data_IF_121593746380
#
_entry.id   IF_121593746380
#
_cell.length_a   1.000
_cell.length_b   1.000
_cell.length_c   1.000
_cell.angle_alpha   90.00
_cell.angle_beta   90.00
_cell.angle_gamma   90.00
#
_symmetry.space_group_name_H-M   'P 1'
#
loop_
_entity.id
_entity.type
_entity.pdbx_description
1 polymer ?
#
# COMPACT_ATOMS: atom_id res chain seq x y z
N UNK A 1 14.12 4.16 15.01
CA UNK A 1 15.02 4.91 16.07
C UNK A 1 14.45 5.47 17.02
N UNK A 2 15.05 6.12 18.09
CA UNK A 2 13.97 6.21 19.29
C UNK A 2 13.39 7.33 18.93
N UNK A 3 12.19 7.78 19.23
CA UNK A 3 11.31 9.13 19.63
C UNK A 3 9.99 8.33 17.63
N UNK A 4 10.26 7.23 16.94
CA UNK A 4 9.95 6.68 15.85
C UNK A 4 8.15 6.19 15.86
N UNK A 5 7.33 6.31 15.82
CA UNK A 5 6.13 5.18 15.16
C UNK A 5 7.25 3.91 15.15
N UNK A 6 7.17 2.32 15.05
CA UNK A 6 7.64 1.53 13.85
C UNK A 6 7.53 1.58 12.63
N UNK A 7 6.14 1.90 12.09
CA UNK A 7 5.54 2.05 10.89
C UNK A 7 6.45 2.98 10.14
N UNK A 8 7.25 3.95 10.52
CA UNK A 8 8.13 4.80 9.89
C UNK A 8 9.50 4.68 9.49
N UNK A 9 10.15 3.45 10.34
CA UNK A 9 11.23 3.14 10.68
C UNK A 9 11.75 1.99 9.27
N UNK A 10 10.57 1.65 8.15
CA UNK A 10 10.94 0.80 7.70
C UNK A 10 12.18 1.40 6.67
N UNK A 11 13.02 2.03 6.39
CA UNK A 11 14.08 2.15 5.45
C UNK A 11 15.70 2.02 6.74
N UNK A 12 15.27 2.54 8.04
CA UNK A 12 16.27 1.87 8.66
C UNK A 12 16.25 0.75 8.84
N UNK A 13 15.53 -0.59 8.69
CA UNK A 13 15.55 -1.52 8.98
C UNK A 13 16.03 -2.75 7.17
N UNK A 14 15.65 -1.46 6.29
CA UNK A 14 15.81 -2.24 4.86
C UNK A 14 17.54 -1.73 4.66
N UNK A 15 17.57 -1.00 4.50
CA UNK A 15 19.23 -0.45 3.89
C UNK A 15 20.25 -1.23 4.66
N UNK A 16 20.10 -1.72 6.21
CA UNK A 16 21.26 -2.34 6.92
C UNK A 16 20.98 -3.73 6.71
N UNK A 17 20.15 -4.25 5.86
CA UNK A 17 19.65 -5.56 5.66
C UNK A 17 20.15 -5.96 4.07
N UNK A 18 19.81 -4.98 3.14
CA UNK A 18 20.78 -4.99 2.03
C UNK A 18 22.30 -4.81 2.08
N UNK A 19 23.05 -4.48 3.14
CA UNK A 19 24.41 -3.66 3.20
C UNK A 19 24.96 -5.19 4.12
N UNK A 20 23.98 -6.43 4.84
CA UNK A 20 24.23 -7.29 5.17
C UNK A 20 24.12 -8.72 4.35
N UNK A 21 23.42 -8.72 3.41
CA UNK A 21 23.10 -9.49 2.21
C UNK A 21 24.00 -9.36 1.23
N UNK A 22 24.78 -8.30 0.96
CA UNK A 22 26.01 -7.39 -0.07
C UNK A 22 27.10 -8.15 0.55
N UNK A 23 27.53 -8.37 1.64
CA UNK A 23 28.68 -8.14 2.65
C UNK A 23 29.01 -9.67 2.58
N UNK A 24 27.47 -10.51 2.36
CA UNK A 24 27.85 -12.18 2.67
C UNK A 24 27.46 -12.67 1.25
N UNK A 25 27.58 -11.85 0.00
CA UNK A 25 27.84 -12.07 -1.11
C UNK A 25 26.20 -12.85 -1.87
N UNK A 26 25.46 -12.69 -1.36
CA UNK A 26 24.01 -13.05 -1.56
C UNK A 26 23.23 -11.58 -2.35
N UNK A 27 23.73 -10.63 -2.53
CA UNK A 27 23.20 -9.81 -3.85
C UNK A 27 24.62 -9.20 -3.84
N UNK A 28 24.36 -8.37 -4.74
CA UNK A 28 25.13 -7.35 -6.31
C UNK A 28 25.19 -6.03 -5.35
N UNK A 29 26.21 -5.42 -6.64
CA UNK A 29 25.73 -3.91 -5.60
C UNK A 29 24.95 -3.51 -6.10
N UNK A 30 24.38 -2.49 -4.44
CA UNK A 30 22.70 -1.89 -4.69
C UNK A 30 23.09 -0.06 -4.57
N UNK A 31 23.99 0.44 -4.53
CA UNK A 31 24.01 1.77 -4.79
C UNK A 31 23.21 2.26 -5.32
N UNK A 32 23.43 2.40 -6.58
CA UNK A 32 22.33 2.50 -7.77
C UNK A 32 21.15 2.57 -7.36
N UNK A 33 20.29 1.54 -7.15
CA UNK A 33 19.13 1.51 -6.87
C UNK A 33 18.76 2.23 -5.78
N UNK A 34 19.74 2.38 -4.75
CA UNK A 34 19.25 3.36 -3.64
C UNK A 34 19.21 4.70 -4.26
N UNK A 35 20.13 4.83 -4.51
CA UNK A 35 20.44 6.57 -5.44
C UNK A 35 19.15 7.03 -6.35
N UNK A 36 18.60 5.56 -7.09
CA UNK A 36 17.54 6.07 -7.78
C UNK A 36 16.45 6.15 -7.14
N UNK A 37 16.28 5.20 -5.95
CA UNK A 37 15.08 5.21 -4.88
C UNK A 37 14.82 6.50 -4.48
N UNK A 38 16.24 7.10 -3.97
CA UNK A 38 15.83 8.20 -3.43
C UNK A 38 15.53 9.43 -4.25
N UNK A 39 15.65 9.15 -5.86
CA UNK A 39 15.21 10.19 -6.49
C UNK A 39 13.89 10.49 -6.69
N UNK A 40 13.55 9.60 -6.88
CA UNK A 40 11.98 8.94 -7.23
C UNK A 40 10.99 9.49 -6.39
N UNK A 41 11.35 8.89 -4.96
CA UNK A 41 10.89 9.54 -3.47
C UNK A 41 11.17 11.27 -3.22
N UNK A 42 11.77 11.59 -3.88
CA UNK A 42 12.05 13.16 -3.42
C UNK A 42 11.41 14.12 -5.00
N UNK A 43 11.32 13.29 -6.34
CA UNK A 43 10.31 13.82 -7.33
C UNK A 43 9.01 13.47 -6.39
N UNK A 44 8.49 12.38 -6.11
CA UNK A 44 6.65 12.10 -5.10
C UNK A 44 6.63 13.14 -4.64
N UNK A 45 7.60 13.56 -3.25
CA UNK A 45 7.18 14.21 -2.65
C UNK A 45 7.14 15.40 -2.82
N UNK A 46 8.14 16.43 -3.85
CA UNK A 46 7.58 17.50 -4.76
C UNK A 46 6.17 18.02 -5.33
N UNK A 47 5.65 16.54 -5.82
CA UNK A 47 4.34 16.54 -5.87
C UNK A 47 2.79 16.14 -4.99
N UNK A 48 3.76 15.49 -3.94
CA UNK A 48 2.83 14.61 -3.65
C UNK A 48 2.86 15.31 -1.58
N UNK A 49 3.39 15.85 -1.73
CA UNK A 49 3.13 16.80 -0.08
C UNK A 49 2.37 17.79 0.13
N UNK A 50 1.95 17.72 1.62
CA UNK A 50 0.83 18.44 1.96
C UNK A 50 0.61 20.12 1.05
N UNK A 51 1.76 20.65 1.21
CA UNK A 51 1.29 21.98 -0.02
C UNK A 51 1.49 21.98 -1.14
N UNK A 52 1.60 20.56 -1.69
CA UNK A 52 1.45 20.87 -3.25
C UNK A 52 0.42 20.90 -3.68
N UNK A 53 0.15 20.64 -5.23
CA UNK A 53 -1.28 20.97 -5.83
C UNK A 53 -2.60 19.67 -5.30
N UNK A 54 -3.43 20.13 -4.94
CA UNK A 54 -4.08 18.73 -4.51
C UNK A 54 -4.78 18.09 -6.15
N UNK A 55 -4.95 18.49 -6.75
CA UNK A 55 -5.11 18.00 -8.30
C UNK A 55 -4.59 17.15 -8.61
N UNK A 56 -2.80 17.13 -8.59
CA UNK A 56 -2.05 15.88 -9.15
C UNK A 56 -1.72 15.04 -8.00
N UNK A 57 -1.98 15.30 -6.77
CA UNK A 57 -1.28 14.82 -5.20
C UNK A 57 -2.22 13.33 -5.82
N UNK A 58 -1.92 12.59 -6.19
CA UNK A 58 -2.25 10.85 -6.39
C UNK A 58 -2.61 10.59 -4.93
N UNK A 59 -1.96 10.54 -3.86
CA UNK A 59 -2.14 9.47 -2.50
C UNK A 59 -3.53 10.43 -2.07
N UNK A 60 -3.33 11.48 -2.06
CA UNK A 60 -4.75 12.51 -1.65
C UNK A 60 -5.93 12.06 -2.64
N UNK A 61 -5.94 12.16 -3.80
CA UNK A 61 -6.50 11.53 -4.51
C UNK A 61 -7.27 9.91 -4.14
N UNK A 62 -6.56 8.93 -3.84
CA UNK A 62 -6.46 7.58 -3.08
C UNK A 62 -7.35 7.94 -1.49
N UNK A 63 -6.86 8.79 -0.90
CA UNK A 63 -7.35 9.15 0.53
C UNK A 63 -8.93 9.17 -0.04
N UNK A 64 -9.38 10.41 -0.57
CA UNK A 64 -10.54 11.23 -1.12
C UNK A 64 -11.94 9.98 -1.56
N UNK A 65 -11.01 9.32 -2.46
CA UNK A 65 -12.13 8.72 -2.97
C UNK A 65 -12.10 6.43 -2.08
N UNK A 66 -11.20 6.78 -1.10
CA UNK A 66 -11.73 5.71 0.17
C UNK A 66 -12.19 6.39 1.67
N UNK A 67 -12.46 7.83 1.55
CA UNK A 67 -13.84 8.53 2.58
C UNK A 67 -14.63 7.75 2.66
N UNK A 68 -14.90 7.09 3.27
CA UNK A 68 -16.52 6.17 4.26
C UNK A 68 -16.03 4.67 3.77
N UNK A 69 -15.44 4.49 3.39
CA UNK A 69 -15.43 3.10 1.84
C UNK A 69 -13.80 2.41 2.58
N UNK A 70 -14.28 1.66 2.37
CA UNK A 70 -13.15 0.06 2.72
C UNK A 70 -12.41 -0.71 1.69
N UNK A 71 -10.81 0.13 1.96
CA UNK A 71 -10.05 -0.05 0.84
C UNK A 71 -9.41 -1.88 0.64
N UNK A 72 -9.95 -2.31 -0.70
CA UNK A 72 -9.29 -3.40 -1.31
C UNK A 72 -8.24 -3.12 -1.88
N UNK A 73 -7.22 -3.98 -1.48
CA UNK A 73 -5.79 -3.73 -1.89
C UNK A 73 -5.51 -4.90 -2.40
N UNK A 74 -5.07 -5.33 -4.34
CA UNK A 74 -4.90 -5.95 -4.95
C UNK A 74 -3.67 -5.59 -5.64
N UNK A 75 -2.81 -7.11 -6.02
CA UNK A 75 -1.52 -6.44 -6.32
C UNK A 75 -0.74 -7.89 -7.60
N UNK A 76 -0.66 -8.04 -8.16
CA UNK A 76 0.12 -9.24 -8.76
C UNK A 76 0.84 -9.71 -7.49
N UNK A 77 1.21 -11.10 -7.09
CA UNK A 77 2.04 -12.08 -6.41
C UNK A 77 3.63 -11.54 -6.59
N UNK A 78 4.33 -11.42 -6.55
CA UNK A 78 5.81 -11.28 -6.21
C UNK A 78 6.01 -9.34 -5.77
N UNK A 79 6.67 -9.15 -6.58
CA UNK A 79 7.02 -7.41 -6.05
C UNK A 79 6.44 -6.75 -5.04
N UNK A 80 5.36 -6.47 -5.64
CA UNK A 80 4.45 -5.45 -5.10
C UNK A 80 3.19 -6.55 -3.93
N UNK A 81 3.57 -7.64 -3.72
CA UNK A 81 3.11 -8.55 -3.00
C UNK A 81 2.63 -7.61 -1.30
N UNK A 82 4.31 -7.51 -1.25
CA UNK A 82 4.84 -7.04 0.50
C UNK A 82 4.08 -5.19 0.27
N UNK A 83 4.10 -4.48 -0.66
CA UNK A 83 3.63 -3.27 -0.49
C UNK A 83 1.85 -3.52 -0.55
N UNK A 84 1.16 -3.98 -0.85
CA UNK A 84 -0.32 -4.91 -0.61
C UNK A 84 -0.73 -4.89 1.08
N UNK A 85 0.36 -5.49 1.98
CA UNK A 85 0.19 -6.27 2.66
C UNK A 85 0.30 -4.55 4.04
N UNK A 86 1.52 -3.86 3.14
CA UNK A 86 1.82 -2.59 3.87
C UNK A 86 0.48 -1.96 3.90
N UNK A 87 0.08 -1.62 2.77
CA UNK A 87 -1.21 -0.74 2.52
C UNK A 87 -2.24 -1.04 3.75
N UNK A 88 -2.65 -1.92 3.41
CA UNK A 88 -3.75 -2.66 4.61
C UNK A 88 -3.07 -1.87 5.78
N UNK A 89 -2.19 -2.45 6.50
CA UNK A 89 -1.74 -2.10 7.79
C UNK A 89 -1.92 -0.88 7.68
N UNK A 90 -1.09 0.08 7.00
CA UNK A 90 -1.81 1.40 7.16
C UNK A 90 -2.06 2.34 7.17
N UNK A 91 -3.57 1.90 6.42
CA UNK A 91 -4.86 2.65 6.20
C UNK A 91 -5.62 1.84 7.36
N UNK A 92 -5.42 0.84 8.33
CA UNK A 92 -5.80 0.51 9.18
C UNK A 92 -4.84 1.48 10.76
N UNK A 93 -3.97 1.52 10.65
CA UNK A 93 -3.10 1.98 11.52
C UNK A 93 -3.14 3.84 11.89
N UNK A 94 -3.25 4.18 10.85
CA UNK A 94 -2.97 5.70 10.25
C UNK A 94 -4.82 6.20 10.71
N UNK A 95 -5.18 5.59 9.79
CA UNK A 95 -6.64 6.29 9.59
C UNK A 95 -8.18 5.57 10.19
N UNK A 96 -7.90 4.38 10.75
CA UNK A 96 -8.52 3.67 11.79
C UNK A 96 -9.47 3.32 10.66
N UNK A 97 -8.84 2.92 9.33
CA UNK A 97 -10.06 1.95 8.09
C UNK A 97 -9.56 0.87 8.20
N UNK A 98 -10.40 0.16 8.57
CA UNK A 98 -10.65 -1.39 7.92
C UNK A 98 -10.16 -2.03 6.37
N UNK A 99 -8.95 -2.35 6.15
CA UNK A 99 -8.59 -2.28 4.67
C UNK A 99 -8.26 -4.32 4.33
N UNK A 100 -8.48 -4.22 3.46
CA UNK A 100 -7.76 -5.58 2.82
C UNK A 100 -6.66 -5.80 1.73
N UNK A 101 -6.08 -6.89 1.44
CA UNK A 101 -5.17 -6.78 0.74
C UNK A 101 -5.12 -8.33 0.22
N UNK A 102 -5.07 -8.92 -0.58
CA UNK A 102 -4.88 -10.21 -1.50
C UNK A 102 -3.95 -9.69 -2.79
N UNK A 103 -3.76 -10.87 -3.58
CA UNK A 103 -3.38 -11.00 -4.65
C UNK A 103 -3.58 -11.58 -6.00
N UNK A 104 -2.99 -11.37 -7.29
CA UNK A 104 -3.19 -11.95 -8.72
C UNK A 104 -2.44 -13.14 -8.42
N UNK A 105 -2.43 -14.66 -8.97
CA UNK A 105 -3.53 -14.72 -9.20
C UNK A 105 -4.75 -15.42 -8.18
N UNK A 106 -4.35 -16.00 -7.32
CA UNK A 106 -4.95 -16.08 -5.89
C UNK A 106 -6.22 -15.68 -6.00
N UNK A 107 -6.54 -14.45 -5.89
CA UNK A 107 -7.66 -13.46 -5.68
C UNK A 107 -8.53 -14.36 -6.52
N UNK A 108 -8.35 -14.56 -7.73
CA UNK A 108 -9.25 -15.43 -8.58
C UNK A 108 -10.22 -16.42 -8.82
N UNK A 109 -9.21 -17.42 -7.67
CA UNK A 109 -9.44 -18.34 -7.51
C UNK A 109 -10.39 -18.52 -6.14
N UNK A 110 -10.50 -17.27 -5.61
CA UNK A 110 -11.44 -17.55 -4.44
C UNK A 110 -12.39 -15.79 -4.27
N UNK A 111 -11.89 -15.18 -4.41
CA UNK A 111 -12.86 -13.67 -4.26
C UNK A 111 -13.42 -13.16 -5.75
N UNK A 112 -12.80 -13.80 -6.46
CA UNK A 112 -13.59 -12.82 -8.13
C UNK A 112 -15.80 -13.79 -8.30
N UNK A 113 -15.69 -14.55 -7.85
CA UNK A 113 -17.42 -14.81 -7.49
C UNK A 113 -17.80 -14.67 -6.14
N UNK A 114 -17.34 -13.40 -5.54
CA UNK A 114 -17.70 -13.11 -4.14
C UNK A 114 -18.53 -11.69 -4.84
N UNK A 115 -17.85 -10.95 -5.92
CA UNK A 115 -18.45 -9.34 -6.98
C UNK A 115 -19.60 -9.72 -7.97
N UNK A 116 -20.07 -8.73 -7.33
CA UNK A 116 -21.44 -8.54 -8.45
C UNK A 116 -22.72 -8.99 -7.47
N UNK A 117 -22.72 -9.88 -6.79
CA UNK A 117 -24.24 -10.36 -6.15
C UNK A 117 -24.92 -9.31 -4.79
N UNK A 118 -23.85 -8.76 -4.51
CA UNK A 118 -24.38 -7.71 -3.41
C UNK A 118 -24.05 -6.33 -3.87
N UNK A 119 -24.37 -5.50 -4.62
CA UNK A 119 -23.88 -4.22 -5.33
C UNK A 119 -23.35 -2.92 -4.36
N UNK A 120 -24.52 -3.21 -3.16
CA UNK A 120 -24.36 -2.37 -1.99
C UNK A 120 -23.24 -2.05 -1.13
N UNK A 121 -22.70 -3.39 -0.86
CA UNK A 121 -21.72 -4.00 -0.64
C UNK A 121 -20.20 -3.94 -1.17
N UNK A 122 -20.66 -4.09 -2.67
CA UNK A 122 -19.40 -3.89 -3.42
C UNK A 122 -18.98 -2.14 -3.33
N UNK A 123 -20.37 -1.62 -3.87
CA UNK A 123 -19.73 0.01 -3.69
C UNK A 123 -19.42 0.35 -2.08
N UNK A 124 -19.54 -0.21 -1.17
CA UNK A 124 -19.14 -0.02 0.26
C UNK A 124 -17.53 -0.07 0.38
N UNK A 125 -17.36 -1.16 -0.97
CA UNK A 125 -15.35 -0.93 -0.86
C UNK A 125 -14.71 -0.10 -2.09
N UNK A 126 -13.51 0.22 -1.75
CA UNK A 126 -12.78 1.03 -3.13
C UNK A 126 -11.66 0.12 -3.54
N UNK A 127 -11.79 -0.68 -4.62
CA UNK A 127 -11.09 -1.38 -5.08
C UNK A 127 -9.48 -0.73 -5.74
N UNK A 128 -8.11 -1.42 -5.20
CA UNK A 128 -6.69 -0.24 -5.62
C UNK A 128 -6.00 -1.22 -5.97
N UNK A 129 -5.28 -1.61 -7.19
CA UNK A 129 -4.95 -2.32 -7.97
C UNK A 129 -3.42 -1.59 -7.73
N UNK A 130 -2.04 -2.15 -7.06
CA UNK A 130 -1.06 -2.06 -7.40
C UNK A 130 -0.07 -3.01 -8.62
N UNK A 131 0.23 -1.84 -9.66
CA UNK A 131 0.63 -2.41 -10.35
C UNK A 131 1.94 -2.48 -10.87
N UNK A 132 2.78 -3.51 -11.31
CA UNK A 132 4.23 -3.46 -11.80
C UNK A 132 4.25 -3.43 -13.37
N UNK A 133 5.30 -2.44 -14.01
CA UNK A 133 5.38 -2.82 -15.45
C UNK A 133 6.74 -4.29 -15.62
N UNK A 134 6.79 -5.05 -14.89
CA UNK A 134 7.30 -6.36 -15.00
C UNK A 134 6.40 -7.31 -14.49
N UNK A 135 5.24 -7.32 -13.96
CA UNK A 135 4.53 -8.10 -13.89
C UNK A 135 4.11 -8.96 -15.15
N UNK A 136 3.95 -10.57 -15.12
CA UNK A 136 3.42 -10.98 -16.14
C UNK A 136 2.58 -10.52 -17.06
N UNK A 137 2.84 -10.67 -18.30
CA UNK A 137 1.45 -10.55 -18.86
C UNK A 137 0.61 -11.13 -18.90
N UNK A 138 0.27 -12.48 -18.19
CA UNK A 138 -1.09 -13.12 -17.97
C UNK A 138 -1.49 -12.39 -16.96
N UNK A 139 -0.84 -12.10 -16.35
CA UNK A 139 -1.22 -11.38 -14.93
C UNK A 139 -1.76 -10.18 -15.07
N UNK A 140 -1.51 -9.04 -15.82
CA UNK A 140 -1.79 -7.91 -16.30
C UNK A 140 -2.34 -8.10 -16.89
N UNK A 141 -2.71 -9.04 -18.05
CA UNK A 141 -4.45 -9.32 -18.82
C UNK A 141 -5.39 -9.67 -17.74
N UNK A 142 -5.26 -10.57 -16.52
CA UNK A 142 -5.97 -11.23 -16.09
C UNK A 142 -6.61 -9.96 -14.74
N UNK A 143 -5.39 -9.14 -14.61
CA UNK A 143 -6.30 -7.80 -14.03
C UNK A 143 -6.99 -7.07 -14.69
N UNK A 144 -7.21 -6.46 -16.05
CA UNK A 144 -7.66 -5.92 -16.84
C UNK A 144 -9.30 -6.99 -16.93
N UNK A 145 -9.39 -8.01 -17.11
CA UNK A 145 -10.52 -8.79 -17.19
C UNK A 145 -11.22 -8.92 -15.93
N UNK A 146 -10.17 -8.91 -14.70
CA UNK A 146 -11.01 -8.76 -13.84
C UNK A 146 -11.64 -6.95 -13.16
N UNK A 147 -10.88 -6.51 -13.53
CA UNK A 147 -11.43 -4.86 -13.21
C UNK A 147 -12.84 -4.86 -14.10
N UNK A 148 -13.24 -5.37 -15.48
CA UNK A 148 -14.37 -5.01 -16.06
C UNK A 148 -15.49 -5.28 -15.19
N UNK A 149 -15.31 -7.06 -14.85
CA UNK A 149 -15.87 -7.38 -13.53
C UNK A 149 -16.28 -7.02 -12.20
N UNK A 150 -15.63 -6.33 -12.08
CA UNK A 150 -15.60 -5.85 -10.57
C UNK A 150 -16.11 -4.50 -10.27
N UNK A 151 -15.57 -3.29 -11.61
CA UNK A 151 -16.39 -2.23 -11.96
C UNK A 151 -18.40 -2.52 -12.07
N UNK A 152 -18.33 -3.57 -12.96
CA UNK A 152 -20.03 -3.81 -12.81
C UNK A 152 -21.01 -3.66 -12.04
N UNK A 153 -20.73 -3.59 -10.59
CA UNK A 153 -20.91 -3.51 -9.19
C UNK A 153 -20.82 -2.38 -8.13
N UNK A 154 -19.08 -2.42 -8.30
CA UNK A 154 -18.51 -1.63 -7.59
C UNK A 154 -17.94 0.20 -8.17
N UNK A 155 -17.67 0.82 -7.19
CA UNK A 155 -16.37 1.66 -7.73
C UNK A 155 -15.79 1.65 -8.38
N UNK A 156 -15.48 2.66 -9.84
CA UNK A 156 -14.13 2.41 -10.61
C UNK A 156 -12.71 2.25 -9.89
N UNK A 157 -12.22 1.21 -10.28
CA UNK A 157 -11.13 0.67 -9.57
C UNK A 157 -9.90 1.63 -9.48
N UNK A 158 -9.30 1.88 -8.84
CA UNK A 158 -8.09 2.77 -8.87
C UNK A 158 -6.81 2.01 -9.28
N UNK A 159 -6.14 2.70 -10.04
CA UNK A 159 -4.30 2.10 -10.18
C UNK A 159 -3.63 3.05 -10.23
N UNK A 160 -2.77 2.42 -9.34
CA UNK A 160 -1.33 2.90 -8.96
C UNK A 160 -0.46 2.01 -9.23
N UNK A 161 0.08 2.62 -11.00
CA UNK A 161 2.00 2.09 -11.05
C UNK A 161 3.15 2.47 -10.50
N UNK A 162 3.82 1.59 -10.28
CA UNK A 162 5.15 1.36 -9.68
C UNK A 162 5.91 2.20 -10.79
N UNK A 163 6.88 3.24 -9.97
CA UNK A 163 7.98 4.35 -10.88
C UNK A 163 8.84 3.40 -10.53
N UNK A 164 10.10 3.73 -11.14
CA UNK A 164 11.50 3.68 -11.28
C UNK A 164 11.69 2.08 -12.59
N UNK A 165 13.09 2.13 -12.34
CA UNK A 165 13.96 1.34 -13.66
C UNK A 165 14.13 -0.31 -12.04
N UNK A 166 14.71 0.01 -11.40
CA UNK A 166 15.02 -0.94 -10.22
C UNK A 166 13.90 -1.44 -9.07
N UNK A 167 13.95 -2.62 -9.03
CA UNK A 167 12.96 -2.99 -7.82
C UNK A 167 13.04 -2.46 -7.04
N UNK A 168 13.73 -1.90 -6.33
CA UNK A 168 13.72 -0.74 -4.95
C UNK A 168 12.87 -0.13 -5.23
N UNK A 169 13.12 0.72 -6.08
CA UNK A 169 12.66 2.11 -6.81
C UNK A 169 11.01 1.53 -7.20
N UNK A 170 11.00 0.78 -7.41
CA UNK A 170 9.54 0.37 -7.97
C UNK A 170 8.50 -0.32 -6.91
N UNK A 171 9.19 -0.58 -5.80
CA UNK A 171 8.83 -1.23 -4.43
C UNK A 171 8.27 0.05 -3.40
N UNK A 172 9.60 0.96 -3.33
CA UNK A 172 9.44 1.88 -2.42
C UNK A 172 8.69 3.06 -2.75
N UNK A 173 8.07 3.30 -4.20
CA UNK A 173 7.50 4.04 -4.80
C UNK A 173 5.98 3.91 -4.77
N UNK A 174 5.60 3.02 -4.43
CA UNK A 174 3.96 2.46 -4.53
C UNK A 174 3.94 2.69 -2.62
N UNK A 175 4.92 2.10 -1.84
CA UNK A 175 4.91 2.19 -0.44
C UNK A 175 4.98 3.86 -0.09
N UNK A 176 5.52 4.46 -0.56
CA UNK A 176 5.81 6.21 -0.21
C UNK A 176 4.10 6.40 -0.34
N UNK A 177 3.85 6.31 -2.00
CA UNK A 177 2.14 6.89 -2.11
C UNK A 177 0.98 6.16 -0.99
N UNK A 178 1.57 4.42 -0.85
CA UNK A 178 0.62 4.16 0.12
C UNK A 178 0.90 4.71 1.54
N UNK A 179 1.69 4.94 1.98
CA UNK A 179 2.08 5.09 3.36
C UNK A 179 1.15 6.67 3.38
N UNK A 180 1.77 7.69 2.35
CA UNK A 180 0.87 9.39 2.48
C UNK A 180 -0.57 8.96 2.19
N UNK A 181 -1.10 8.09 1.05
CA UNK A 181 -2.23 7.96 0.89
C UNK A 181 -3.72 7.14 2.45
N UNK A 182 -2.46 6.74 3.82
CA UNK A 182 -2.90 6.45 4.50
C UNK A 182 -2.88 7.36 5.55
N UNK A 183 -2.14 8.23 5.65
CA UNK A 183 -1.79 9.59 6.41
C UNK A 183 -2.70 10.44 5.51
N UNK A 184 -2.95 10.70 4.69
CA UNK A 184 -4.21 11.69 3.84
C UNK A 184 -5.75 11.11 4.37
N UNK A 185 -5.84 9.69 4.58
CA UNK A 185 -7.03 9.39 4.93
C UNK A 185 -7.15 9.80 6.37
N UNK A 186 -6.75 9.70 6.91
CA UNK A 186 -6.84 10.15 8.23
C UNK A 186 -7.19 11.56 8.67
N UNK A 187 -6.63 12.32 7.66
CA UNK A 187 -7.04 13.76 7.81
C UNK A 187 -8.47 14.06 7.32
N UNK A 188 -8.48 13.39 6.05
CA UNK A 188 -9.71 13.75 5.70
C UNK A 188 -10.75 13.18 6.79
N UNK A 189 -10.74 12.04 7.49
CA UNK A 189 -11.75 11.23 8.38
C UNK A 189 -11.56 12.09 9.96
N UNK A 190 -10.49 13.18 9.98
CA UNK A 190 -10.40 13.76 11.33
C UNK A 190 -9.74 12.76 12.07
N UNK A 191 -9.23 11.92 11.71
CA UNK A 191 -8.54 10.80 12.81
C UNK A 191 -7.08 11.69 13.16
N UNK A 192 -6.10 11.34 13.97
CA UNK A 192 -5.19 11.35 14.27
C UNK A 192 -4.19 10.39 14.57
N UNK A 193 -3.27 10.21 12.96
CA UNK A 193 -2.56 9.34 13.03
C UNK A 193 -1.33 8.80 13.62
N UNK A 194 -1.49 9.52 14.82
CA UNK A 194 -0.08 9.54 15.87
C UNK A 194 -0.59 8.28 16.99
N UNK A 195 -1.42 8.44 18.00
CA UNK A 195 -1.84 7.46 19.02
C UNK A 195 -2.62 5.88 18.15
N UNK A 196 -2.52 5.01 19.12
CA UNK A 196 -2.97 3.86 18.36
C UNK A 196 -3.75 2.95 19.79
N UNK A 197 -4.38 3.70 20.29
CA UNK A 197 -4.92 3.39 21.78
C UNK A 197 -5.66 2.22 22.38
N UNK A 198 -6.32 1.53 20.46
CA UNK A 198 -6.94 0.23 21.03
C UNK A 198 -5.78 -1.15 20.58
N UNK A 199 -4.94 -0.80 20.31
CA UNK A 199 -3.82 -2.07 20.28
C UNK A 199 -2.84 -1.67 21.89
N UNK A 200 -2.98 -0.60 22.22
CA UNK A 200 -2.25 -0.43 23.46
C UNK A 200 -3.34 -1.02 24.54
N UNK A 201 -4.80 -0.73 24.51
CA UNK A 201 -5.27 -1.33 25.36
C UNK A 201 -5.63 -2.99 25.05
N UNK A 202 -5.40 -3.48 24.11
CA UNK A 202 -5.00 -4.84 23.78
C UNK A 202 -4.18 -5.72 24.75
N UNK A 203 -2.65 -4.57 24.63
CA UNK A 203 -0.99 -5.28 24.97
C UNK A 203 -1.27 -4.79 26.67
N UNK A 204 -2.00 -3.75 27.41
CA UNK A 204 -2.21 -3.92 28.33
C UNK A 204 -2.89 -4.40 29.10
N UNK A 205 -3.98 -5.24 28.23
CA UNK A 205 -5.00 -6.24 29.03
C UNK A 205 -4.49 -7.52 28.64
N UNK A 206 -3.38 -8.21 27.60
CA UNK A 206 -2.70 -9.34 27.65
C UNK A 206 -1.38 -9.56 28.73
N UNK A 207 -0.88 -8.09 29.04
CA UNK A 207 0.40 -8.80 30.00
C UNK A 207 -0.14 -9.60 31.49
N UNK A 208 -2.01 -9.31 31.59
CA UNK A 208 -1.81 -10.16 32.47
C UNK A 208 -2.51 -11.54 32.60
N UNK A 209 -2.02 -11.79 31.41
CA UNK A 209 -2.18 -13.63 31.07
C UNK A 209 -1.21 -14.03 30.91
N UNK A 210 -0.69 -14.73 31.78
CA UNK A 210 0.03 -15.47 31.34
C UNK A 210 0.03 -16.50 30.42
N UNK A 211 0.63 -16.39 29.28
CA UNK A 211 0.73 -17.52 28.08
C UNK A 211 1.10 -19.45 28.06
#
# INVERSE_FOLDING_TARGET
>A
PPGYPPRTALVFLTVPLLKIFHALGYIGEFSVAVEETCSVIEGFWSTYSPESDPKHNVPLLVARQCEGLMPVIYSCSGLLEVAGVRWRGQFSENAEVLAFSNTFPEMNHNEIVGWGLHPELDKAMQVIYLRDRADNERNQKRMDIVREIIETTSNPVLEIWSSGESSLARLFSTIFIGDLASYYAALVNGVDPTPVDTIDYLKKSLAGTKG
#
